data_IF_552326321443
#
_entry.id   IF_552326321443
#
_cell.length_a   1.000
_cell.length_b   1.000
_cell.length_c   1.000
_cell.angle_alpha   90.00
_cell.angle_beta   90.00
_cell.angle_gamma   90.00
#
_symmetry.space_group_name_H-M   'P 1'
#
loop_
_entity.id
_entity.type
_entity.pdbx_description
1 polymer ?
#
# COMPACT_ATOMS: atom_id res chain seq x y z
N UNK A 1 10.96 -7.08 -20.57
CA UNK A 1 10.25 -8.09 -19.95
C UNK A 1 8.67 -7.83 -20.20
N UNK A 2 7.59 -9.03 -20.21
CA UNK A 2 6.60 -8.68 -20.31
C UNK A 2 5.39 -7.41 -19.13
N UNK A 3 4.34 -7.37 -19.57
CA UNK A 3 3.71 -6.72 -18.38
C UNK A 3 3.46 -7.78 -17.40
N UNK A 4 4.11 -7.88 -16.07
CA UNK A 4 3.75 -8.59 -14.50
C UNK A 4 3.37 -8.46 -13.62
N UNK A 5 2.64 -8.98 -13.02
CA UNK A 5 2.22 -8.69 -11.39
C UNK A 5 2.85 -9.76 -10.71
N UNK A 6 3.52 -9.52 -9.76
CA UNK A 6 4.68 -10.09 -9.05
C UNK A 6 4.16 -9.87 -7.20
N UNK A 7 3.21 -11.09 -6.93
CA UNK A 7 2.51 -10.98 -5.98
C UNK A 7 3.18 -11.45 -4.72
N UNK A 8 3.53 -10.92 -4.07
CA UNK A 8 4.45 -11.24 -2.99
C UNK A 8 3.47 -11.45 -1.21
N UNK A 9 3.96 -12.05 -0.32
CA UNK A 9 3.85 -12.35 1.05
C UNK A 9 4.69 -11.67 1.85
N UNK A 10 4.41 -11.23 3.28
CA UNK A 10 4.56 -10.46 3.94
C UNK A 10 6.77 -10.77 4.44
N UNK A 11 7.41 -9.67 4.29
CA UNK A 11 8.11 -10.07 4.13
C UNK A 11 9.62 -10.90 3.35
N UNK A 12 8.67 -11.02 2.29
CA UNK A 12 9.38 -11.94 1.22
C UNK A 12 10.18 -11.18 0.59
N UNK A 13 10.77 -9.85 0.64
CA UNK A 13 11.81 -8.63 0.33
C UNK A 13 11.47 -8.21 -1.10
N UNK A 14 10.08 -7.47 -1.13
CA UNK A 14 9.75 -6.91 -2.48
C UNK A 14 10.80 -5.73 -2.92
N UNK A 15 10.69 -4.89 -2.26
CA UNK A 15 11.77 -3.79 -2.41
C UNK A 15 13.50 -4.01 -3.24
N UNK A 16 13.69 -5.73 -2.06
CA UNK A 16 14.90 -6.57 -2.51
C UNK A 16 15.03 -6.87 -3.75
N UNK A 17 13.48 -7.47 -4.18
CA UNK A 17 13.34 -7.82 -5.40
C UNK A 17 13.71 -6.97 -6.65
N UNK A 18 12.94 -6.04 -5.97
CA UNK A 18 12.54 -4.82 -7.65
C UNK A 18 14.21 -4.41 -7.69
N UNK A 19 15.16 -4.26 -6.97
CA UNK A 19 16.29 -3.34 -6.88
C UNK A 19 17.31 -4.55 -7.30
N UNK A 20 17.14 -5.57 -7.49
CA UNK A 20 18.20 -6.73 -7.27
C UNK A 20 17.56 -6.96 -9.05
N UNK A 21 16.19 -6.98 -9.58
CA UNK A 21 15.71 -7.60 -11.22
C UNK A 21 16.22 -5.95 -11.83
N UNK A 22 16.81 -5.22 -11.76
CA UNK A 22 16.80 -4.25 -12.85
C UNK A 22 18.08 -4.87 -13.30
N UNK A 23 18.42 -4.15 -15.00
CA UNK A 23 19.55 -4.30 -15.51
C UNK A 23 19.97 -2.79 -15.37
N UNK A 24 21.10 -2.52 -14.69
CA UNK A 24 21.91 -1.34 -15.13
C UNK A 24 22.12 -0.67 -16.40
N UNK A 25 21.98 -1.41 -17.58
CA UNK A 25 22.72 -1.16 -18.75
C UNK A 25 21.04 -0.53 -19.29
N UNK A 26 20.27 -0.67 -18.64
CA UNK A 26 18.71 -0.11 -19.03
C UNK A 26 18.40 1.11 -18.65
N UNK A 27 17.69 1.77 -19.11
CA UNK A 27 16.90 2.63 -18.63
C UNK A 27 15.92 2.30 -17.76
N UNK A 28 16.12 2.43 -16.15
CA UNK A 28 15.05 2.00 -15.47
C UNK A 28 14.17 3.31 -14.55
N UNK A 29 12.80 3.05 -14.68
CA UNK A 29 12.07 3.99 -13.74
C UNK A 29 11.01 2.94 -12.50
N UNK A 30 11.13 3.23 -11.23
CA UNK A 30 11.09 2.34 -10.68
C UNK A 30 10.46 3.71 -9.58
N UNK A 31 8.87 3.58 -9.75
CA UNK A 31 7.80 4.21 -8.67
C UNK A 31 7.74 3.44 -7.78
N UNK A 32 7.34 4.55 -6.22
CA UNK A 32 6.87 3.82 -5.37
C UNK A 32 5.81 5.02 -4.59
N UNK A 33 4.79 4.48 -3.52
CA UNK A 33 3.49 5.40 -3.64
C UNK A 33 4.11 6.36 -2.36
N UNK A 34 5.20 6.25 -1.39
CA UNK A 34 5.52 7.65 -0.25
C UNK A 34 6.81 7.63 -0.14
N UNK A 35 7.45 8.48 0.23
CA UNK A 35 8.91 9.28 0.25
C UNK A 35 9.74 8.33 0.93
N UNK A 36 9.21 7.66 2.18
CA UNK A 36 9.81 6.36 3.28
C UNK A 36 9.94 4.96 2.03
N UNK A 37 9.28 4.95 0.92
CA UNK A 37 9.51 3.88 0.22
C UNK A 37 10.85 4.08 -1.20
N UNK A 38 10.98 5.34 -1.03
CA UNK A 38 11.65 5.87 -2.53
C UNK A 38 13.28 5.88 -1.58
N UNK A 39 13.27 5.97 -0.14
CA UNK A 39 14.72 6.16 0.30
C UNK A 39 14.97 4.60 1.22
N UNK A 40 13.81 3.71 1.04
CA UNK A 40 14.09 2.45 1.05
C UNK A 40 14.68 1.68 -0.49
N UNK A 41 14.40 1.96 -1.38
CA UNK A 41 14.76 2.09 -2.73
C UNK A 41 15.83 2.51 -2.96
N UNK A 42 15.82 3.31 -2.40
CA UNK A 42 17.47 4.40 -2.89
C UNK A 42 18.41 3.90 -2.04
N UNK A 43 18.32 3.11 -0.57
CA UNK A 43 19.39 2.67 0.44
C UNK A 43 19.54 0.64 -0.12
N UNK A 44 18.50 0.54 -0.83
CA UNK A 44 18.55 -1.37 -1.31
C UNK A 44 19.41 -1.25 -2.88
N UNK A 45 18.74 0.15 -3.40
CA UNK A 45 19.53 -0.03 -4.60
C UNK A 45 21.39 0.51 -4.30
N UNK A 46 21.80 1.03 -3.73
CA UNK A 46 23.22 1.37 -2.74
C UNK A 46 23.65 0.01 -2.43
N UNK A 47 22.95 -0.61 -1.75
CA UNK A 47 23.13 -1.85 -0.99
C UNK A 47 23.69 -3.15 -2.18
N UNK A 48 22.64 -3.04 -3.28
CA UNK A 48 23.22 -4.11 -4.38
C UNK A 48 24.04 -4.06 -5.23
N UNK A 49 24.14 -2.43 -5.81
CA UNK A 49 25.19 -2.00 -6.44
C UNK A 49 26.45 -1.54 -6.13
N UNK A 50 26.56 -0.93 -5.18
CA UNK A 50 27.73 0.03 -4.18
C UNK A 50 27.10 1.17 -4.78
N UNK A 51 26.52 2.04 -5.66
CA UNK A 51 26.01 2.77 -6.02
C UNK A 51 23.88 2.62 -6.58
N UNK A 52 23.91 4.01 -6.57
CA UNK A 52 22.59 4.23 -7.65
C UNK A 52 22.94 3.84 -9.15
N UNK A 53 22.71 2.42 -9.87
CA UNK A 53 22.94 3.02 -11.48
C UNK A 53 22.35 4.41 -12.11
N UNK A 54 23.47 4.74 -12.63
CA UNK A 54 23.06 5.82 -13.94
C UNK A 54 21.97 5.99 -14.50
N UNK A 55 21.64 4.71 -15.37
CA UNK A 55 20.11 4.66 -16.14
C UNK A 55 19.26 3.93 -14.98
N UNK A 56 19.07 4.35 -13.71
CA UNK A 56 17.85 4.35 -13.04
C UNK A 56 17.35 5.56 -12.11
N UNK A 57 15.73 5.90 -12.79
CA UNK A 57 15.07 7.13 -11.60
C UNK A 57 14.34 6.22 -10.81
N UNK A 58 13.79 6.87 -9.38
CA UNK A 58 13.48 6.39 -8.65
C UNK A 58 12.74 7.54 -7.87
N UNK A 59 11.50 7.52 -8.29
CA UNK A 59 10.26 8.62 -7.61
C UNK A 59 9.08 8.50 -7.17
N UNK A 60 8.38 9.09 -6.61
CA UNK A 60 6.75 8.69 -6.22
C UNK A 60 6.17 9.03 -7.58
N UNK A 61 5.05 8.01 -7.05
CA UNK A 61 4.26 7.95 -7.83
C UNK A 61 3.26 9.63 -8.50
N UNK A 62 2.97 10.70 -7.51
CA UNK A 62 2.57 11.67 -7.49
C UNK A 62 3.64 12.96 -8.51
N UNK A 63 4.64 12.19 -8.55
CA UNK A 63 6.22 13.40 -8.85
C UNK A 63 6.03 12.74 -10.31
N UNK A 64 6.66 11.06 -10.31
CA UNK A 64 5.96 10.85 -11.68
C UNK A 64 4.59 11.17 -12.10
N UNK A 65 3.45 11.61 -12.06
CA UNK A 65 2.25 11.90 -12.84
C UNK A 65 2.49 13.51 -12.99
N UNK A 66 2.82 14.14 -12.15
CA UNK A 66 3.27 15.67 -12.51
C UNK A 66 4.08 15.68 -13.56
N UNK A 67 5.06 15.22 -13.02
CA UNK A 67 6.31 15.46 -14.15
C UNK A 67 6.21 14.87 -15.94
N UNK A 68 6.03 14.06 -16.07
CA UNK A 68 5.54 13.30 -17.09
C UNK A 68 4.23 13.01 -17.80
N UNK A 69 2.82 13.35 -17.13
CA UNK A 69 1.77 13.37 -17.44
C UNK A 69 0.97 14.83 -17.26
N UNK A 70 1.57 15.29 -16.85
CA UNK A 70 0.92 17.10 -16.45
C UNK A 70 1.48 18.03 -16.65
N UNK A 71 2.85 18.52 -16.23
CA UNK A 71 3.72 19.30 -17.02
C UNK A 71 4.13 19.43 -18.23
N UNK A 72 4.29 18.39 -19.36
CA UNK A 72 4.25 18.32 -20.43
C UNK A 72 3.02 18.65 -21.05
N UNK A 73 2.27 18.52 -20.95
CA UNK A 73 0.87 18.74 -21.41
C UNK A 73 0.21 19.88 -20.39
N UNK A 74 0.88 20.95 -20.03
CA UNK A 74 -0.13 21.93 -19.21
C UNK A 74 -1.03 22.74 -19.86
N UNK A 75 -0.40 23.43 -21.21
CA UNK A 75 -0.90 24.01 -22.16
C UNK A 75 -2.41 23.17 -22.73
N UNK A 76 -2.41 21.78 -22.77
CA UNK A 76 -3.47 20.99 -23.14
C UNK A 76 -4.71 20.65 -22.11
N UNK A 77 -3.88 20.83 -21.21
CA UNK A 77 -5.01 20.90 -19.92
C UNK A 77 -5.76 22.01 -19.23
N UNK A 78 -4.60 23.12 -19.69
CA UNK A 78 -5.36 24.86 -19.24
C UNK A 78 -6.21 25.22 -20.78
N UNK A 79 -6.15 24.69 -21.96
CA UNK A 79 -7.08 25.28 -22.72
C UNK A 79 -8.44 24.31 -22.74
N UNK A 80 -8.43 23.09 -22.23
CA UNK A 80 -9.41 22.25 -21.81
C UNK A 80 -10.33 22.88 -20.47
N UNK A 81 -10.18 23.36 -19.63
CA UNK A 81 -10.27 23.83 -18.85
C UNK A 81 -10.94 25.48 -18.95
N UNK A 82 -10.00 26.22 -19.89
CA UNK A 82 -10.17 27.32 -20.46
C UNK A 82 -9.08 28.42 -19.76
N UNK A 83 -8.09 27.71 -19.25
CA UNK A 83 -7.02 28.44 -18.81
C UNK A 83 -5.71 28.49 -19.81
N UNK A 84 -5.66 28.87 -21.19
CA UNK A 84 -4.76 28.69 -21.40
C UNK A 84 -2.91 28.83 -21.39
N UNK A 85 -3.13 29.98 -20.47
CA UNK A 85 -2.08 30.91 -19.79
C UNK A 85 -1.60 29.99 -18.49
N UNK A 86 -2.05 28.98 -18.11
CA UNK A 86 -1.71 27.91 -16.53
C UNK A 86 -0.37 28.06 -16.84
N UNK A 87 0.47 28.68 -15.62
CA UNK A 87 1.75 27.91 -15.64
C UNK A 87 1.83 27.22 -13.72
N UNK A 88 1.65 25.95 -13.77
CA UNK A 88 1.72 25.69 -12.14
C UNK A 88 2.95 25.84 -11.57
N UNK A 89 3.27 26.04 -10.17
CA UNK A 89 4.02 26.32 -8.95
C UNK A 89 4.56 25.08 -8.62
N UNK A 90 3.88 23.57 -8.94
CA UNK A 90 4.31 22.24 -8.57
C UNK A 90 2.87 21.45 -7.84
N UNK A 91 3.20 20.52 -7.01
CA UNK A 91 2.15 19.97 -6.58
C UNK A 91 2.14 19.91 -4.78
N UNK A 92 1.26 19.95 -3.86
CA UNK A 92 0.91 19.81 -2.81
C UNK A 92 0.12 18.55 -2.55
N UNK A 93 0.76 18.32 -0.82
CA UNK A 93 0.09 17.04 -0.43
C UNK A 93 -1.35 17.25 0.80
N UNK A 94 -1.85 18.63 0.61
CA UNK A 94 -2.74 19.08 1.23
C UNK A 94 -4.28 18.70 0.50
N UNK A 95 -4.97 18.02 1.19
CA UNK A 95 -6.15 17.62 0.63
C UNK A 95 -7.14 18.68 0.08
N UNK A 96 -7.75 17.95 -1.10
CA UNK A 96 -8.73 19.41 -1.66
C UNK A 96 -9.79 19.56 -0.61
N UNK A 97 -10.46 21.04 -1.13
CA UNK A 97 -12.08 20.74 -0.18
C UNK A 97 -12.98 19.46 0.13
N UNK A 98 -13.35 19.13 0.80
CA UNK A 98 -14.27 18.23 0.79
C UNK A 98 -15.43 18.76 0.15
N UNK A 99 -16.64 17.86 -0.70
CA UNK A 99 -18.02 18.74 -0.66
C UNK A 99 -18.66 18.77 0.46
N UNK A 100 -18.13 18.30 1.83
CA UNK A 100 -19.35 18.55 3.00
C UNK A 100 -18.15 18.75 4.24
N UNK A 101 -18.65 20.00 5.40
CA UNK A 101 -17.65 20.00 5.96
C UNK A 101 -18.80 19.86 7.67
N UNK A 102 -18.28 19.76 8.33
CA UNK A 102 -18.67 19.52 9.93
C UNK A 102 -19.60 20.93 10.29
N UNK A 103 -20.92 21.44 10.73
CA UNK A 103 -21.42 22.57 10.84
C UNK A 103 -20.92 22.55 12.12
N UNK A 104 -21.86 23.96 12.40
CA UNK A 104 -21.41 24.19 14.25
C UNK A 104 -21.87 23.07 15.16
N UNK A 105 -23.20 22.33 14.78
CA UNK A 105 -23.62 21.75 15.69
C UNK A 105 -23.40 20.01 14.85
N UNK A 106 -22.39 20.04 14.29
CA UNK A 106 -21.36 18.72 13.74
C UNK A 106 -22.14 18.22 13.02
N UNK A 107 -23.40 18.75 12.04
CA UNK A 107 -24.17 18.45 10.87
C UNK A 107 -23.53 18.26 9.82
N UNK A 108 -23.36 17.64 8.45
CA UNK A 108 -22.93 17.79 7.47
C UNK A 108 -23.06 18.84 6.88
N UNK A 109 -22.71 19.71 6.45
CA UNK A 109 -23.17 21.03 5.62
C UNK A 109 -22.29 21.12 4.53
N UNK A 110 -23.22 21.85 3.01
CA UNK A 110 -22.18 21.53 1.77
C UNK A 110 -20.81 22.44 2.11
N UNK A 111 -19.59 22.32 1.85
CA UNK A 111 -18.45 23.56 1.79
C UNK A 111 -18.55 24.21 0.57
N UNK A 112 -18.69 25.85 1.06
CA UNK A 112 -18.46 27.09 -0.20
C UNK A 112 -16.85 26.48 -1.05
N UNK A 113 -16.08 26.10 -0.50
CA UNK A 113 -14.83 26.28 -1.35
C UNK A 113 -14.62 24.88 -2.07
N UNK A 114 -15.96 24.02 -2.06
CA UNK A 114 -15.84 22.61 -2.72
C UNK A 114 -16.11 22.95 -3.89
N UNK A 115 -15.32 22.48 -5.25
CA UNK A 115 -15.29 22.52 -6.40
C UNK A 115 -15.53 20.91 -7.36
N UNK A 116 -16.35 21.09 -7.88
CA UNK A 116 -16.71 19.67 -8.72
C UNK A 116 -15.35 19.35 -9.62
N UNK A 117 -15.67 18.37 -10.20
CA UNK A 117 -14.30 17.55 -11.29
C UNK A 117 -14.71 18.20 -12.23
N UNK A 118 -15.20 19.28 -12.63
CA UNK A 118 -15.95 19.83 -14.01
C UNK A 118 -15.10 20.91 -14.25
N UNK A 119 -14.14 21.42 -13.18
CA UNK A 119 -13.87 22.72 -12.24
C UNK A 119 -12.31 22.67 -12.21
N UNK A 120 -11.56 23.40 -12.80
CA UNK A 120 -10.05 23.70 -12.43
C UNK A 120 -9.55 23.24 -11.35
N UNK A 121 -10.34 24.43 -10.34
CA UNK A 121 -10.13 24.54 -8.99
C UNK A 121 -10.55 23.08 -8.38
N UNK A 122 -10.66 22.30 -8.74
CA UNK A 122 -11.08 21.20 -8.11
C UNK A 122 -9.24 20.80 -7.66
N UNK A 123 -8.88 20.52 -9.11
CA UNK A 123 -7.50 19.95 -9.27
C UNK A 123 -6.18 21.11 -8.70
N UNK A 124 -6.09 22.55 -8.40
CA UNK A 124 -5.32 23.27 -8.14
C UNK A 124 -5.40 24.40 -7.11
N UNK A 125 -4.80 24.22 -6.50
CA UNK A 125 -5.15 25.32 -5.01
C UNK A 125 -5.14 26.88 -5.53
N UNK A 126 -5.07 27.96 -5.06
CA UNK A 126 -4.58 29.16 -4.93
C UNK A 126 -3.40 30.03 -5.66
N UNK A 127 -2.73 28.63 -5.07
CA UNK A 127 -1.41 28.85 -5.54
C UNK A 127 -0.82 28.47 -6.94
N UNK A 128 -1.40 28.11 -7.19
CA UNK A 128 -0.98 27.39 -8.54
C UNK A 128 -0.39 25.66 -8.45
N UNK A 129 -0.65 24.64 -7.29
CA UNK A 129 -0.20 23.61 -7.15
C UNK A 129 -1.10 22.95 -7.38
N UNK A 130 -1.04 21.69 -7.98
CA UNK A 130 -2.28 20.31 -8.08
C UNK A 130 -1.88 19.81 -7.00
N UNK A 131 -2.93 19.50 -6.55
CA UNK A 131 -3.51 18.29 -5.25
C UNK A 131 -3.41 16.95 -5.60
N UNK A 132 -2.20 16.64 -5.14
CA UNK A 132 -1.48 15.07 -5.22
C UNK A 132 -3.06 14.17 -5.50
N UNK A 133 -3.69 14.42 -4.49
CA UNK A 133 -4.70 13.42 -4.26
C UNK A 133 -5.80 13.42 -5.35
N UNK A 134 -5.85 14.24 -6.41
CA UNK A 134 -6.31 14.30 -7.84
C UNK A 134 -5.58 14.46 -8.83
N UNK A 135 -4.45 13.88 -9.09
CA UNK A 135 -3.60 14.17 -10.05
C UNK A 135 -3.58 12.92 -11.50
N UNK A 136 -4.02 11.81 -10.64
CA UNK A 136 -4.49 10.96 -11.66
C UNK A 136 -5.92 10.66 -11.89
N UNK A 137 -7.34 11.48 -11.07
CA UNK A 137 -8.33 12.31 -11.64
C UNK A 137 -8.05 12.98 -12.56
N UNK A 138 -7.28 14.07 -12.86
CA UNK A 138 -7.00 14.94 -13.85
C UNK A 138 -6.70 14.17 -15.04
N UNK A 139 -5.79 13.21 -14.96
CA UNK A 139 -5.17 12.81 -16.52
C UNK A 139 -6.18 11.72 -16.92
N UNK A 140 -6.70 11.03 -15.83
CA UNK A 140 -8.07 10.43 -16.65
C UNK A 140 -9.11 10.92 -17.11
N UNK A 141 -9.46 12.09 -16.43
CA UNK A 141 -10.53 13.06 -16.83
C UNK A 141 -10.45 13.75 -18.02
N UNK A 142 -9.62 14.31 -18.71
CA UNK A 142 -8.83 14.70 -20.08
C UNK A 142 -9.29 13.67 -20.98
N UNK A 143 -9.24 12.61 -20.59
CA UNK A 143 -9.10 11.34 -21.98
C UNK A 143 -9.58 11.46 -22.91
N UNK A 144 -10.43 11.99 -23.45
CA UNK A 144 -11.38 12.15 -24.19
C UNK A 144 -11.21 12.53 -25.86
N UNK A 145 -10.51 12.24 -26.55
CA UNK A 145 -9.95 12.14 -28.07
C UNK A 145 -9.37 11.12 -28.40
N UNK A 146 -9.00 10.96 -29.49
CA UNK A 146 -7.93 10.15 -30.47
C UNK A 146 -6.65 10.14 -29.94
N UNK A 147 -6.27 11.35 -29.40
CA UNK A 147 -5.08 11.78 -28.87
C UNK A 147 -4.96 11.64 -27.22
N UNK A 148 -5.09 10.45 -26.65
CA UNK A 148 -5.20 10.96 -25.24
C UNK A 148 -4.05 11.44 -25.05
N UNK A 149 -3.94 12.14 -23.51
CA UNK A 149 -3.03 12.49 -23.28
C UNK A 149 -2.19 11.69 -22.62
N UNK A 150 -2.83 10.69 -22.36
CA UNK A 150 -2.18 8.85 -21.88
C UNK A 150 -1.29 8.19 -22.78
N UNK A 151 -1.46 8.32 -23.75
CA UNK A 151 -1.40 7.89 -24.56
C UNK A 151 0.36 8.36 -25.32
N UNK A 152 -0.05 9.66 -25.68
CA UNK A 152 1.24 10.57 -25.63
C UNK A 152 2.53 10.66 -24.93
N UNK A 153 2.10 10.91 -23.32
CA UNK A 153 2.89 10.50 -22.39
C UNK A 153 3.69 8.91 -22.21
N UNK A 154 2.37 8.31 -22.49
CA UNK A 154 3.30 6.72 -22.61
C UNK A 154 4.64 6.56 -23.55
N UNK A 155 4.03 7.08 -24.80
CA UNK A 155 5.29 7.21 -26.23
C UNK A 155 6.48 7.92 -25.99
N UNK A 156 6.08 8.98 -25.00
CA UNK A 156 7.53 9.49 -24.11
C UNK A 156 7.87 8.94 -23.47
N UNK A 157 7.15 8.58 -22.01
CA UNK A 157 7.96 7.17 -21.37
C UNK A 157 8.91 6.40 -21.83
N UNK A 158 8.09 5.62 -22.83
CA UNK A 158 8.39 4.14 -23.94
C UNK A 158 10.08 4.70 -24.32
N UNK A 159 10.38 6.11 -24.79
CA UNK A 159 11.91 6.43 -25.56
C UNK A 159 12.90 7.04 -24.40
N UNK A 160 12.09 7.15 -22.93
CA UNK A 160 13.04 7.22 -21.39
C UNK A 160 13.38 6.33 -21.09
N UNK A 161 12.41 5.28 -20.89
CA UNK A 161 12.76 4.04 -19.95
C UNK A 161 12.41 3.13 -20.61
N UNK A 162 13.08 2.00 -20.38
CA UNK A 162 13.12 0.69 -21.21
C UNK A 162 11.83 -0.56 -20.23
N UNK A 163 12.41 0.14 -18.66
CA UNK A 163 11.70 -0.87 -18.11
C UNK A 163 10.72 0.35 -16.92
N UNK A 164 9.50 0.10 -16.45
CA UNK A 164 8.73 0.63 -15.28
C UNK A 164 8.44 -0.33 -14.81
N UNK A 165 9.13 -0.51 -13.17
CA UNK A 165 8.70 -0.69 -11.88
C UNK A 165 7.97 -0.24 -11.17
N UNK A 166 6.95 -0.96 -10.57
CA UNK A 166 6.26 -0.51 -9.62
C UNK A 166 6.20 -0.73 -7.89
N UNK A 167 6.54 -0.77 -7.27
CA UNK A 167 6.87 -1.22 -5.77
C UNK A 167 5.34 -1.03 -5.00
N UNK A 168 5.06 -1.79 -3.90
CA UNK A 168 3.86 -1.31 -2.80
C UNK A 168 2.65 -1.46 -4.02
N UNK A 169 2.64 -2.10 -4.96
CA UNK A 169 1.53 -1.82 -5.77
C UNK A 169 -0.25 -1.77 -4.99
N UNK A 170 -0.45 -2.24 -4.13
CA UNK A 170 -1.42 -2.93 -3.42
C UNK A 170 -1.89 -1.60 -2.81
N UNK A 171 -1.00 -0.28 -3.01
CA UNK A 171 -1.26 1.26 -2.16
C UNK A 171 -1.88 2.06 -3.03
N UNK A 172 -1.80 1.43 -4.37
CA UNK A 172 -2.46 2.58 -4.97
C UNK A 172 -4.06 2.23 -5.69
N UNK A 173 -4.98 2.58 -5.85
CA UNK A 173 -6.47 2.47 -5.61
C UNK A 173 -7.21 3.62 -6.12
N UNK A 174 -8.12 2.94 -6.76
CA UNK A 174 -8.75 4.10 -7.62
C UNK A 174 -8.55 4.58 -9.18
N UNK A 175 -8.41 5.72 -8.45
CA UNK A 175 -7.75 6.85 -10.22
C UNK A 175 -6.63 6.23 -10.60
N UNK A 176 -5.44 6.36 -9.36
CA UNK A 176 -4.16 5.63 -9.14
C UNK A 176 -4.06 4.39 -10.37
N UNK A 177 -4.94 3.20 -9.56
CA UNK A 177 -4.78 2.25 -9.85
C UNK A 177 -5.27 1.99 -11.72
N UNK A 178 -6.84 2.78 -12.22
CA UNK A 178 -6.50 3.34 -13.64
C UNK A 178 -6.18 3.79 -14.26
N UNK A 179 -5.12 4.65 -13.56
CA UNK A 179 -4.28 5.35 -14.44
C UNK A 179 -3.11 4.65 -14.66
N UNK A 180 -2.59 3.58 -13.48
CA UNK A 180 -1.10 2.61 -13.88
C UNK A 180 -1.90 1.22 -15.18
N UNK A 181 -2.87 1.21 -15.06
CA UNK A 181 -3.66 0.28 -16.04
C UNK A 181 -3.60 0.82 -17.18
N UNK A 182 -4.14 2.07 -17.55
CA UNK A 182 -4.20 2.69 -18.89
C UNK A 182 -2.83 2.75 -19.02
N UNK A 183 -2.24 3.34 -18.68
CA UNK A 183 -0.16 3.36 -18.90
C UNK A 183 0.06 2.17 -19.34
N UNK A 184 0.22 1.07 -18.54
CA UNK A 184 0.44 0.10 -18.73
C UNK A 184 -0.17 -0.93 -20.45
N UNK A 185 -1.23 -0.35 -20.85
CA UNK A 185 -1.49 -0.55 -21.91
C UNK A 185 -0.93 -0.05 -23.22
N UNK A 186 -0.22 0.65 -23.21
CA UNK A 186 0.82 1.87 -23.74
C UNK A 186 2.10 1.44 -23.35
N UNK A 187 2.55 1.04 -22.47
CA UNK A 187 3.84 0.78 -21.90
C UNK A 187 4.56 -0.36 -22.13
N UNK A 188 5.92 -0.30 -22.84
CA UNK A 188 6.15 -1.89 -23.09
C UNK A 188 6.52 -2.85 -22.58
N UNK A 189 6.74 -2.22 -21.05
CA UNK A 189 7.61 -3.67 -20.09
C UNK A 189 7.29 -2.96 -19.04
N UNK A 190 6.38 -3.19 -17.98
CA UNK A 190 6.41 -2.91 -16.78
C UNK A 190 5.50 -3.87 -15.76
N UNK A 191 6.46 -3.95 -14.58
CA UNK A 191 6.15 -4.65 -13.53
C UNK A 191 5.96 -4.23 -11.64
N UNK A 192 5.05 -4.72 -11.53
CA UNK A 192 3.91 -4.26 -10.86
C UNK A 192 4.56 -5.81 -9.07
N UNK A 193 4.66 -4.66 -8.37
CA UNK A 193 5.27 -5.90 -7.11
C UNK A 193 4.13 -5.52 -5.77
N UNK A 194 3.88 -6.46 -5.15
CA UNK A 194 3.00 -5.95 -4.31
C UNK A 194 2.07 -6.89 -3.39
N UNK A 195 2.11 -7.33 -2.66
CA UNK A 195 1.30 -7.87 -1.02
C UNK A 195 -0.04 -7.75 -1.27
N UNK A 196 -1.39 -8.65 -2.11
CA UNK A 196 -2.68 -8.24 -1.85
C UNK A 196 -2.99 -8.30 -0.44
N UNK A 197 -2.64 -9.27 0.62
CA UNK A 197 -2.96 -9.42 2.03
C UNK A 197 -2.75 -7.82 3.18
N UNK A 198 -1.73 -6.84 2.37
CA UNK A 198 -1.70 -5.56 2.58
C UNK A 198 -2.14 -4.75 2.28
N UNK A 199 -2.99 -4.73 1.18
CA UNK A 199 -4.02 -3.58 0.52
C UNK A 199 -4.78 -2.77 1.59
N UNK A 200 -5.63 -3.82 2.41
CA UNK A 200 -5.92 -2.72 3.99
C UNK A 200 -5.78 -2.16 4.94
N UNK A 201 -4.45 -2.13 4.90
CA UNK A 201 -3.71 -0.99 5.99
C UNK A 201 -3.05 0.13 5.25
N UNK A 202 -3.16 0.33 4.47
CA UNK A 202 -2.88 1.58 3.88
C UNK A 202 -3.39 2.95 4.39
N UNK A 203 -2.79 3.97 4.83
CA UNK A 203 -3.16 4.62 5.72
C UNK A 203 -4.19 6.13 5.52
N UNK A 204 -4.14 5.88 4.12
CA UNK A 204 -5.06 7.34 3.21
C UNK A 204 -6.20 6.65 2.18
N UNK A 205 -6.43 5.77 1.87
CA UNK A 205 -7.70 5.23 1.12
C UNK A 205 -7.92 3.64 1.15
N UNK A 206 -8.33 3.00 2.23
CA UNK A 206 -8.29 1.70 2.19
C UNK A 206 -9.78 1.47 1.21
N UNK A 207 -10.50 2.26 0.21
CA UNK A 207 -11.60 1.84 -0.87
C UNK A 207 -11.29 1.81 -2.12
N UNK A 208 -12.28 1.27 -3.03
CA UNK A 208 -12.17 1.16 -4.59
C UNK A 208 -11.18 0.42 -4.94
N UNK A 209 -11.22 0.01 -6.38
CA UNK A 209 -10.66 -0.56 -7.44
C UNK A 209 -8.57 -0.46 -7.01
N UNK A 210 -8.48 -1.86 -7.55
CA UNK A 210 -9.04 -3.07 -7.65
C UNK A 210 -9.43 -3.83 -6.19
N UNK A 211 -9.11 -3.79 -4.86
CA UNK A 211 -9.51 -4.63 -3.85
C UNK A 211 -11.04 -4.62 -3.75
N UNK A 212 -11.59 -3.19 -4.06
CA UNK A 212 -13.72 -3.46 -3.63
C UNK A 212 -14.10 -3.04 -4.89
N UNK A 213 -15.23 -3.41 -5.12
CA UNK A 213 -15.98 -3.10 -5.82
C UNK A 213 -17.77 -2.72 -5.26
N UNK A 214 -19.15 -2.40 -5.93
CA UNK A 214 -19.89 -2.42 -5.22
C UNK A 214 -20.85 -3.63 -4.67
N UNK A 215 -20.13 -4.33 -4.66
CA UNK A 215 -20.75 -5.93 -3.87
C UNK A 215 -19.45 -5.95 -2.52
N UNK A 216 -18.16 -5.31 -2.14
CA UNK A 216 -18.05 -5.13 -1.37
C UNK A 216 -16.43 -5.81 -1.84
N UNK A 217 -15.32 -6.67 -0.44
CA UNK A 217 -14.24 -6.92 -0.54
C UNK A 217 -13.83 -7.81 -2.08
N UNK A 218 -12.81 -7.63 -2.88
CA UNK A 218 -12.99 -8.52 -3.98
C UNK A 218 -12.07 -9.28 -3.74
N UNK A 219 -12.22 -10.16 -3.76
CA UNK A 219 -11.07 -11.82 -2.91
C UNK A 219 -10.01 -12.19 -4.02
N UNK A 220 -8.91 -12.90 -3.60
CA UNK A 220 -7.49 -12.84 -3.81
C UNK A 220 -7.94 -13.29 -5.57
N UNK A 221 -8.48 -14.56 -5.84
CA UNK A 221 -8.77 -14.83 -7.13
C UNK A 221 -9.63 -14.41 -8.20
N UNK A 222 -10.82 -13.46 -7.69
CA UNK A 222 -11.12 -12.46 -8.61
C UNK A 222 -10.48 -11.39 -8.60
N UNK A 223 -9.77 -11.13 -7.92
CA UNK A 223 -8.04 -10.00 -8.02
C UNK A 223 -7.62 -10.85 -8.96
N UNK A 224 -6.68 -11.51 -8.99
CA UNK A 224 -5.95 -12.09 -10.03
C UNK A 224 -6.30 -12.07 -11.31
N UNK A 225 -8.07 -13.04 -11.33
CA UNK A 225 -8.60 -12.79 -13.00
C UNK A 225 -8.67 -11.33 -13.37
N UNK A 226 -9.14 -10.11 -12.62
CA UNK A 226 -8.88 -9.39 -13.09
C UNK A 226 -8.07 -8.52 -13.49
N UNK A 227 -6.61 -8.57 -13.02
CA UNK A 227 -5.24 -8.64 -13.43
C UNK A 227 -5.09 -9.19 -14.76
N UNK A 228 -5.62 -9.80 -14.70
CA UNK A 228 -5.02 -10.93 -16.03
C UNK A 228 -5.93 -10.55 -17.40
N UNK A 229 -7.30 -10.35 -16.89
CA UNK A 229 -7.87 -9.38 -18.12
C UNK A 229 -7.10 -8.24 -18.58
N UNK A 230 -6.33 -7.44 -17.07
CA UNK A 230 -5.89 -6.16 -18.04
C UNK A 230 -4.57 -6.47 -18.60
N UNK A 231 -4.43 -7.31 -19.08
CA UNK A 231 -3.17 -8.50 -19.79
C UNK A 231 -2.24 -8.39 -19.54
N UNK A 232 -1.88 -8.47 -17.51
CA UNK A 232 -0.78 -9.09 -16.98
C UNK A 232 -0.69 -9.84 -16.87
N UNK A 233 0.64 -10.78 -16.89
CA UNK A 233 0.89 -12.10 -16.23
C UNK A 233 1.21 -12.09 -14.27
N UNK A 234 0.59 -13.42 -14.15
CA UNK A 234 0.99 -12.63 -12.22
C UNK A 234 1.54 -14.03 -12.05
N UNK A 235 2.76 -13.59 -11.43
CA UNK A 235 3.85 -14.47 -10.71
C UNK A 235 3.26 -14.66 -9.06
N UNK A 236 3.01 -15.89 -8.67
CA UNK A 236 2.71 -16.12 -7.50
C UNK A 236 3.43 -16.61 -6.95
N UNK A 237 4.94 -16.97 -6.93
CA UNK A 237 5.64 -18.02 -7.05
C UNK A 237 7.25 -17.83 -6.33
N UNK A 238 7.56 -16.75 -6.97
CA UNK A 238 8.67 -15.89 -6.83
C UNK A 238 9.09 -15.22 -5.44
N UNK A 239 7.70 -14.57 -4.67
CA UNK A 239 8.05 -14.17 -3.46
C UNK A 239 7.09 -14.78 -2.30
N UNK A 240 6.85 -16.29 -2.69
CA UNK A 240 5.89 -16.63 -1.36
C UNK A 240 6.59 -16.75 0.03
N UNK A 241 8.15 -16.70 0.03
CA UNK A 241 8.44 -16.74 1.41
C UNK A 241 9.02 -15.82 2.18
N UNK A 242 8.81 -15.46 3.03
CA UNK A 242 8.94 -14.92 4.34
C UNK A 242 10.78 -14.60 4.72
N UNK A 243 11.55 -13.78 4.58
CA UNK A 243 12.74 -13.81 4.67
C UNK A 243 12.91 -12.96 6.22
N UNK A 244 11.66 -12.36 6.91
CA UNK A 244 11.40 -12.23 7.95
C UNK A 244 10.81 -13.18 9.32
N UNK A 245 9.30 -13.91 8.45
CA UNK A 245 9.13 -14.71 9.49
C UNK A 245 9.88 -16.22 9.79
N UNK A 246 9.88 -16.52 11.10
CA UNK A 246 9.86 -17.93 11.34
C UNK A 246 9.04 -19.13 10.28
N UNK A 247 9.28 -20.52 10.15
CA UNK A 247 8.63 -21.15 9.96
C UNK A 247 7.45 -21.54 10.61
N UNK A 248 7.90 -21.78 12.18
CA UNK A 248 6.57 -21.42 13.04
C UNK A 248 5.29 -20.50 12.68
N UNK A 249 6.01 -19.54 12.60
CA UNK A 249 5.00 -17.95 12.78
C UNK A 249 4.08 -17.96 11.18
N UNK A 250 4.75 -18.71 10.02
CA UNK A 250 4.36 -18.51 8.62
C UNK A 250 3.64 -19.87 8.53
N UNK A 251 3.54 -20.50 9.22
CA UNK A 251 2.55 -21.88 9.25
C UNK A 251 1.54 -22.00 10.46
N UNK A 252 1.28 -20.55 11.21
CA UNK A 252 0.38 -20.46 11.76
C UNK A 252 -0.38 -19.79 11.11
N UNK A 253 -0.15 -19.05 10.63
CA UNK A 253 -0.66 -17.98 9.65
C UNK A 253 -1.24 -18.03 8.57
N UNK A 254 -0.68 -19.40 7.43
CA UNK A 254 -1.38 -20.11 6.74
C UNK A 254 -2.21 -21.00 7.11
N UNK A 255 -2.55 -21.68 8.52
CA UNK A 255 -3.48 -22.85 9.22
C UNK A 255 -4.26 -21.92 9.37
N UNK A 256 -4.35 -20.74 10.50
CA UNK A 256 -5.11 -19.78 10.92
C UNK A 256 -5.91 -18.83 10.10
N UNK A 257 -4.95 -17.70 8.65
CA UNK A 257 -6.05 -17.27 8.50
C UNK A 257 -6.04 -17.33 6.57
N UNK A 258 -5.79 -19.06 6.77
CA UNK A 258 -5.99 -19.04 5.32
C UNK A 258 -4.85 -18.78 3.81
N UNK A 259 -3.85 -17.88 4.52
CA UNK A 259 -2.83 -17.32 4.03
C UNK A 259 -1.43 -18.28 3.52
N UNK A 260 -1.26 -18.52 1.81
CA UNK A 260 -0.30 -19.16 1.93
C UNK A 260 0.81 -18.02 1.73
N UNK A 261 1.89 -18.38 2.66
CA UNK A 261 3.31 -17.93 3.05
C UNK A 261 4.13 -19.04 4.00
N UNK A 262 4.94 -18.92 3.35
CA UNK A 262 6.48 -19.75 3.63
C UNK A 262 7.33 -19.10 4.39
N UNK A 263 7.76 -19.72 5.46
CA UNK A 263 9.38 -19.12 6.24
C UNK A 263 10.28 -19.81 5.86
N UNK A 264 11.00 -19.10 6.55
CA UNK A 264 12.60 -19.17 6.12
C UNK A 264 13.29 -19.66 7.20
N UNK A 265 13.69 -20.78 7.08
CA UNK A 265 14.65 -21.22 8.12
C UNK A 265 16.03 -20.48 9.04
N UNK A 266 16.53 -19.09 8.85
CA UNK A 266 17.12 -18.22 8.95
C UNK A 266 16.73 -17.89 11.21
N UNK A 267 15.49 -17.23 10.59
CA UNK A 267 14.82 -17.07 12.00
C UNK A 267 13.99 -17.86 12.99
N UNK A 268 14.66 -17.89 14.24
CA UNK A 268 13.89 -18.47 15.18
C UNK A 268 12.59 -17.69 15.68
N UNK A 269 11.06 -18.22 16.07
CA UNK A 269 9.98 -17.73 16.55
C UNK A 269 8.50 -18.33 16.35
N UNK A 270 8.30 -18.18 17.90
CA UNK A 270 6.74 -19.24 17.75
C UNK A 270 6.16 -18.25 18.40
N UNK A 271 4.64 -18.84 18.20
CA UNK A 271 3.64 -18.00 18.57
C UNK A 271 3.35 -18.15 20.14
N UNK A 272 3.13 -17.32 20.90
CA UNK A 272 3.37 -17.84 22.19
C UNK A 272 1.82 -17.40 22.78
N UNK A 273 1.06 -17.96 23.54
CA UNK A 273 -0.41 -17.42 24.15
C UNK A 273 0.29 -16.94 25.11
N UNK A 274 -0.26 -15.54 26.06
CA UNK A 274 0.24 -15.29 26.99
C UNK A 274 -1.51 -15.40 27.70
N UNK A 275 -1.46 -15.48 28.98
CA UNK A 275 -2.06 -15.85 30.02
C UNK A 275 -2.19 -14.70 31.24
N UNK A 276 -3.23 -14.85 32.22
CA UNK A 276 -3.23 -13.92 33.18
C UNK A 276 -1.84 -14.29 34.28
N UNK A 277 -1.28 -14.61 34.35
CA UNK A 277 -0.26 -14.89 35.08
C UNK A 277 0.97 -14.13 34.36
N UNK A 278 1.64 -14.30 32.98
CA UNK A 278 2.16 -14.28 32.23
C UNK A 278 2.11 -12.40 31.36
N UNK A 279 1.02 -11.89 31.61
CA UNK A 279 0.30 -10.78 30.89
C UNK A 279 1.54 -9.74 31.59
N UNK A 280 1.95 -9.27 32.57
CA UNK A 280 2.02 -8.36 33.15
C UNK A 280 3.51 -8.28 32.87
N UNK A 281 4.66 -9.50 32.71
CA UNK A 281 5.96 -9.59 32.38
C UNK A 281 6.15 -9.71 30.88
N UNK A 282 5.27 -9.71 30.25
CA UNK A 282 4.86 -9.01 28.83
C UNK A 282 4.39 -7.49 28.31
N UNK A 283 3.61 -7.09 29.00
CA UNK A 283 3.02 -5.68 28.84
C UNK A 283 4.23 -4.71 29.43
N UNK A 284 4.85 -4.89 30.04
CA UNK A 284 5.61 -4.12 30.92
C UNK A 284 6.89 -4.34 30.14
N UNK A 285 7.53 -5.26 29.44
CA UNK A 285 8.88 -5.32 28.72
C UNK A 285 8.91 -4.58 27.12
N UNK A 286 9.69 -3.67 27.45
CA UNK A 286 9.75 -2.05 26.65
C UNK A 286 10.42 -2.98 25.01
N UNK A 287 11.48 -4.30 25.27
CA UNK A 287 11.52 -4.54 23.96
C UNK A 287 10.54 -5.68 22.85
N UNK A 288 9.36 -5.76 23.59
CA UNK A 288 8.50 -6.32 23.18
C UNK A 288 7.64 -5.47 22.64
N UNK A 289 7.13 -4.87 21.19
CA UNK A 289 6.07 -4.33 20.68
C UNK A 289 4.89 -4.71 20.32
N UNK A 290 4.02 -3.94 21.34
CA UNK A 290 2.37 -4.44 21.55
C UNK A 290 1.98 -3.98 20.40
N UNK A 291 1.16 -4.59 19.40
CA UNK A 291 0.16 -4.05 18.33
C UNK A 291 -1.40 -4.46 18.90
N UNK A 292 -1.98 -3.65 18.31
CA UNK A 292 -3.67 -3.41 19.10
C UNK A 292 -4.56 -2.74 17.88
N UNK A 293 -5.43 -3.63 17.56
CA UNK A 293 -6.29 -3.31 16.26
C UNK A 293 -6.46 -1.77 15.68
N UNK A 294 -7.18 -0.84 16.89
CA UNK A 294 -6.89 0.61 16.76
C UNK A 294 -6.89 1.59 18.32
N UNK A 295 -6.72 2.26 17.99
CA UNK A 295 -7.08 3.72 19.25
C UNK A 295 -5.56 3.36 20.46
N UNK A 296 -4.05 2.97 19.38
CA UNK A 296 -3.53 2.59 20.02
C UNK A 296 -2.84 3.67 21.62
N UNK A 297 -3.23 4.76 21.21
CA UNK A 297 -3.14 5.94 22.81
C UNK A 297 -4.04 6.08 23.86
N UNK A 298 -5.13 5.33 23.57
CA UNK A 298 -6.06 4.56 24.82
C UNK A 298 -5.50 3.86 25.76
N UNK A 299 -4.03 3.03 25.56
CA UNK A 299 -3.42 2.08 25.97
C UNK A 299 -2.97 2.26 27.13
N UNK A 300 -2.51 2.36 28.60
CA UNK A 300 -1.65 2.39 29.56
C UNK A 300 -0.25 1.83 29.05
N UNK A 301 0.16 1.85 28.32
CA UNK A 301 1.64 0.97 27.51
C UNK A 301 1.85 1.42 26.78
N UNK A 302 2.62 1.61 25.92
CA UNK A 302 3.32 1.73 24.82
C UNK A 302 2.32 1.24 23.50
N UNK A 303 1.37 1.57 23.14
CA UNK A 303 1.59 0.49 21.65
C UNK A 303 1.00 0.86 20.45
N UNK A 304 0.78 0.23 19.04
CA UNK A 304 1.03 0.59 17.83
C UNK A 304 -0.54 -0.18 17.29
N UNK A 305 -0.67 0.28 16.28
CA UNK A 305 -1.87 0.23 15.75
C UNK A 305 -1.23 -0.99 14.66
N UNK A 306 -2.70 -2.33 14.54
CA UNK A 306 -2.02 -3.31 13.63
C UNK A 306 -1.90 -2.50 11.97
N UNK A 307 -2.34 -1.96 11.37
CA UNK A 307 -1.96 -0.96 10.50
C UNK A 307 -0.76 -0.06 10.36
N UNK A 308 -0.38 0.47 11.57
CA UNK A 308 0.93 1.37 11.40
C UNK A 308 1.87 0.78 11.58
N UNK A 309 1.65 -0.25 11.73
CA UNK A 309 2.89 -1.48 11.73
C UNK A 309 3.56 -1.75 10.47
N UNK A 310 2.65 -1.67 9.07
CA UNK A 310 2.79 -1.63 7.81
C UNK A 310 4.30 -0.66 8.01
N UNK A 311 5.35 -1.85 7.19
CA UNK A 311 6.80 -1.68 6.66
C UNK A 311 7.74 -1.64 7.65
N UNK A 312 7.52 -1.57 9.03
CA UNK A 312 8.18 -1.97 10.02
C UNK A 312 8.39 -3.37 10.47
N UNK A 313 9.77 -3.87 11.11
CA UNK A 313 10.17 -4.88 11.40
C UNK A 313 10.66 -4.93 12.48
N UNK A 314 9.98 -5.81 13.90
CA UNK A 314 10.79 -5.88 14.76
C UNK A 314 11.76 -7.39 15.76
N UNK A 315 12.46 -7.11 16.52
CA UNK A 315 12.38 -8.22 17.22
C UNK A 315 11.60 -9.33 17.52
N UNK A 316 10.77 -8.56 18.52
CA UNK A 316 9.44 -9.53 19.01
C UNK A 316 8.14 -8.78 18.78
N UNK A 317 6.97 -9.10 18.64
CA UNK A 317 5.61 -8.62 18.90
C UNK A 317 4.93 -9.27 20.33
N UNK A 318 3.92 -8.30 20.58
CA UNK A 318 2.97 -9.21 21.12
C UNK A 318 1.46 -8.26 20.47
N UNK A 319 0.88 -9.21 19.97
CA UNK A 319 -0.46 -8.68 18.95
C UNK A 319 -1.40 -9.05 20.24
N UNK A 320 -2.27 -8.21 20.42
CA UNK A 320 -3.30 -8.10 21.28
C UNK A 320 -4.76 -8.31 20.53
N UNK A 321 -4.93 -9.40 20.05
CA UNK A 321 -6.57 -9.61 19.85
C UNK A 321 -7.75 -8.78 20.21
N UNK A 322 -8.85 -8.67 19.12
CA UNK A 322 -10.30 -8.42 19.55
C UNK A 322 -11.05 -9.85 19.97
N UNK A 323 -11.91 -9.07 20.47
CA UNK A 323 -13.42 -10.02 20.88
C UNK A 323 -13.01 -11.38 20.14
N UNK A 324 -13.91 -10.69 19.07
CA UNK A 324 -13.95 -11.76 17.68
C UNK A 324 -12.96 -12.72 17.07
N UNK A 325 -11.61 -12.41 17.41
CA UNK A 325 -9.95 -13.35 17.21
C UNK A 325 -9.63 -14.36 18.77
N UNK A 326 -10.33 -13.80 19.49
CA UNK A 326 -9.86 -14.54 20.52
C UNK A 326 -9.95 -16.16 20.94
N UNK A 327 -10.74 -17.22 20.22
CA UNK A 327 -11.27 -18.22 19.43
C UNK A 327 -10.31 -18.88 18.36
N UNK A 328 -10.05 -17.78 17.68
CA UNK A 328 -8.48 -18.20 16.54
C UNK A 328 -7.73 -19.52 16.36
N UNK A 329 -7.74 -20.45 18.11
CA UNK A 329 -7.14 -21.78 18.00
C UNK A 329 -8.44 -23.12 18.37
N UNK A 330 -9.35 -22.09 18.64
CA UNK A 330 -10.78 -23.32 18.88
C UNK A 330 -10.27 -23.76 17.24
N UNK A 331 -11.13 -25.64 17.06
CA UNK A 331 -11.21 -25.99 16.13
C UNK A 331 -12.40 -25.88 15.38
N UNK A 332 -13.88 -25.01 16.34
CA UNK A 332 -15.03 -24.36 15.57
C UNK A 332 -14.98 -23.45 14.63
N UNK A 333 -13.50 -22.70 14.97
CA UNK A 333 -13.28 -21.26 14.74
C UNK A 333 -13.05 -21.32 13.34
N UNK A 334 -14.27 -20.50 12.85
CA UNK A 334 -13.82 -20.18 10.96
C UNK A 334 -13.18 -18.98 10.79
N UNK A 335 -12.10 -18.74 10.17
CA UNK A 335 -11.47 -17.08 9.73
C UNK A 335 -12.40 -16.83 8.35
N UNK A 336 -12.97 -17.48 7.81
CA UNK A 336 -14.13 -16.81 6.95
C UNK A 336 -15.57 -15.92 7.44
N UNK A 337 -15.68 -16.16 8.83
CA UNK A 337 -16.98 -15.53 9.29
C UNK A 337 -16.30 -14.11 9.60
N UNK A 338 -14.78 -14.02 9.78
CA UNK A 338 -13.90 -12.28 10.14
C UNK A 338 -13.92 -11.67 8.26
N UNK A 339 -14.06 -10.39 9.00
CA UNK A 339 -14.22 -9.36 7.60
C UNK A 339 -12.95 -9.58 7.14
N UNK A 340 -12.69 -9.93 6.14
CA UNK A 340 -10.97 -10.19 5.28
C UNK A 340 -10.31 -8.63 5.88
N UNK A 341 -10.72 -7.08 5.66
CA UNK A 341 -10.13 -6.34 5.83
C UNK A 341 -9.65 -6.24 7.31
N UNK A 342 -10.06 -7.25 8.46
CA UNK A 342 -9.59 -7.19 9.98
C UNK A 342 -8.66 -8.41 9.85
N UNK A 343 -9.24 -9.66 8.78
CA UNK A 343 -7.72 -10.36 8.91
C UNK A 343 -6.67 -10.15 8.19
N UNK A 344 -6.70 -9.01 7.19
CA UNK A 344 -5.32 -8.70 6.81
C UNK A 344 -4.53 -7.81 7.30
N UNK A 345 -5.33 -7.15 8.49
CA UNK A 345 -4.91 -6.67 9.39
C UNK A 345 -3.74 -7.44 10.59
N UNK A 346 -4.80 -8.16 10.93
CA UNK A 346 -4.43 -9.29 11.46
C UNK A 346 -3.05 -9.98 10.80
N UNK A 347 -2.77 -10.57 9.73
CA UNK A 347 -1.70 -10.59 8.47
C UNK A 347 -0.85 -10.10 9.22
N UNK A 348 -1.41 -8.70 8.55
CA UNK A 348 -0.48 -7.46 9.07
C UNK A 348 0.52 -7.36 10.78
N UNK A 349 -0.06 -7.35 11.66
CA UNK A 349 0.32 -7.76 13.00
C UNK A 349 1.44 -9.04 13.08
N UNK A 350 1.08 -10.26 12.72
CA UNK A 350 0.99 -11.28 13.03
C UNK A 350 2.81 -11.43 11.99
N UNK A 351 3.11 -11.02 11.08
CA UNK A 351 3.53 -10.97 9.90
C UNK A 351 4.77 -9.92 10.36
N UNK A 352 4.89 -8.92 11.80
CA UNK A 352 6.11 -7.99 11.64
C UNK A 352 7.01 -8.62 12.62
N UNK A 353 7.55 -9.54 13.56
CA UNK A 353 8.56 -9.99 14.41
C UNK A 353 9.32 -11.15 13.59
N UNK A 354 10.68 -10.74 13.62
CA UNK A 354 11.81 -11.72 13.32
C UNK A 354 11.92 -12.77 14.40
N UNK A 355 11.33 -12.71 15.69
CA UNK A 355 12.21 -13.75 17.13
C UNK A 355 10.06 -13.41 17.16
N UNK A 356 9.70 -13.74 18.46
CA UNK A 356 7.90 -14.72 18.57
C UNK A 356 7.39 -13.62 18.78
N UNK A 357 6.53 -14.40 18.48
CA UNK A 357 4.66 -13.46 18.25
C UNK A 357 4.23 -14.11 19.50
N UNK A 358 3.50 -13.06 20.60
CA UNK A 358 2.90 -13.65 21.95
C UNK A 358 1.69 -12.95 21.41
N UNK A 359 0.48 -13.60 21.54
CA UNK A 359 -1.03 -13.51 21.22
C UNK A 359 -1.43 -13.36 22.92
N UNK A 360 -2.13 -12.11 22.76
CA UNK A 360 -3.12 -11.94 24.09
C UNK A 360 -4.57 -11.95 23.40
N UNK A 361 -5.04 -12.71 24.28
CA UNK A 361 -6.91 -12.58 24.37
C UNK A 361 -7.38 -10.93 24.62
N UNK A 362 -7.81 -10.26 24.07
CA UNK A 362 -8.80 -9.61 25.00
C UNK A 362 -9.66 -8.94 25.94
N UNK A 363 -10.16 -10.80 26.52
CA UNK A 363 -10.62 -10.98 27.80
C UNK A 363 -9.36 -10.39 28.85
N UNK A 364 -8.72 -11.30 28.83
CA UNK A 364 -7.37 -11.65 29.60
C UNK A 364 -6.97 -10.12 29.41
N UNK A 365 -6.63 -9.00 28.40
CA UNK A 365 -6.12 -7.69 28.49
C UNK A 365 -6.95 -6.92 29.52
N UNK A 366 -8.45 -7.34 29.69
CA UNK A 366 -9.35 -6.79 30.08
C UNK A 366 -9.51 -6.73 31.43
N UNK A 367 -9.09 -7.90 32.11
CA UNK A 367 -8.74 -8.14 33.41
C UNK A 367 -7.97 -7.64 33.89
N UNK A 368 -6.41 -7.89 33.31
CA UNK A 368 -5.42 -7.36 33.33
C UNK A 368 -5.48 -5.67 34.01
N UNK A 369 -6.21 -4.97 32.89
CA UNK A 369 -6.64 -3.57 33.16
C UNK A 369 -7.39 -2.89 34.03
N UNK A 370 -8.19 -3.93 34.70
CA UNK A 370 -9.18 -3.79 35.95
C UNK A 370 -8.56 -4.27 37.14
N UNK A 371 -7.57 -4.37 37.56
CA UNK A 371 -6.62 -5.05 38.60
C UNK A 371 -5.79 -3.49 38.79
#
# INVERSE_FOLDING_TARGET
>A
MAKQVILAVAGAGKTYHVCHMIDKDKKNLILAFTHENIHNILNELMDAHGSIPELTSVMTFDSFVYRYLILPYESTIGEFFGYPELISSGITTVDPPKQRIKGRNGEPIANPYYHSKNEFEHYINRKKQYYCATLSELVLYIKKGRDSLIKRAAAAINMFYDHVLIDEFQDFREYDYELIISMAKQINNMVLVGDYYQHSVSATNNSGKPFQNKEGEVGYDAFCHEIEKQGFSIDQCTLMGSRRCSKNICSYVSRKLGISIEGNNKNEGDIIWVDETSIAAIIQNSNIIKLVYNNANKYPFRALNWSYSKGDTFSQTCVILTEQLEKIDDPAFSIKKIKPTTVNKLYVAMTRSKGNVYLIKASVLKKYLEQ
#
